data_IF_925674740876
#
_entry.id   IF_925674740876
#
_cell.length_a   1.000
_cell.length_b   1.000
_cell.length_c   1.000
_cell.angle_alpha   90.00
_cell.angle_beta   90.00
_cell.angle_gamma   90.00
#
_symmetry.space_group_name_H-M   'P 1'
#
loop_
_entity.id
_entity.type
_entity.pdbx_description
1 polymer ?
#
# COMPACT_ATOMS: atom_id res chain seq x y z
N UNK A 1 47.06 13.85 -51.39
CA UNK A 1 47.44 14.29 -50.13
C UNK A 1 47.61 13.10 -48.88
N UNK A 2 47.27 11.91 -49.19
CA UNK A 2 46.84 11.17 -47.98
C UNK A 2 47.98 10.20 -47.41
N UNK A 3 49.28 10.19 -48.14
CA UNK A 3 50.41 9.86 -47.72
C UNK A 3 51.23 10.67 -46.83
N UNK A 4 51.06 11.53 -46.72
CA UNK A 4 51.77 12.76 -46.20
C UNK A 4 51.37 12.99 -44.55
N UNK A 5 50.00 12.68 -44.57
CA UNK A 5 49.13 12.62 -42.93
C UNK A 5 49.77 11.42 -42.22
N UNK A 6 49.83 10.03 -42.78
CA UNK A 6 50.50 8.59 -42.28
C UNK A 6 51.88 9.13 -42.02
N UNK A 7 52.89 9.70 -42.48
CA UNK A 7 54.13 9.59 -42.22
C UNK A 7 54.60 10.69 -41.27
N UNK A 8 53.42 11.74 -40.79
CA UNK A 8 53.19 12.82 -39.72
C UNK A 8 52.68 12.00 -38.67
N UNK A 9 51.93 11.32 -38.82
CA UNK A 9 51.06 10.09 -37.87
C UNK A 9 52.83 9.09 -37.13
N UNK A 10 53.28 8.71 -38.18
CA UNK A 10 54.05 7.92 -37.80
C UNK A 10 55.16 7.99 -37.40
N UNK A 11 55.72 9.44 -37.72
CA UNK A 11 56.71 10.34 -37.06
C UNK A 11 56.29 10.47 -35.01
N UNK A 12 55.14 10.95 -35.09
CA UNK A 12 54.51 11.46 -33.68
C UNK A 12 54.63 10.25 -32.58
N UNK A 13 54.45 9.48 -33.19
CA UNK A 13 54.21 8.08 -32.52
C UNK A 13 55.61 7.53 -31.99
N UNK A 14 56.41 7.49 -32.80
CA UNK A 14 58.04 7.28 -32.21
C UNK A 14 58.53 8.49 -31.66
N UNK A 15 58.09 9.41 -30.86
CA UNK A 15 58.50 10.69 -30.22
C UNK A 15 58.17 10.99 -29.01
N UNK A 16 56.66 9.96 -28.81
CA UNK A 16 56.17 10.17 -27.91
C UNK A 16 55.05 8.80 -27.24
N UNK A 17 55.56 7.93 -27.11
CA UNK A 17 55.70 6.22 -26.70
C UNK A 17 54.34 6.42 -25.44
N UNK A 18 54.44 7.19 -24.69
CA UNK A 18 53.68 7.49 -23.48
C UNK A 18 52.47 8.19 -23.55
N UNK A 19 52.17 8.66 -24.50
CA UNK A 19 51.37 9.59 -24.99
C UNK A 19 50.13 8.40 -25.63
N UNK A 20 50.85 7.84 -26.53
CA UNK A 20 50.18 6.71 -27.38
C UNK A 20 49.47 5.81 -26.20
N UNK A 21 50.19 5.28 -25.16
CA UNK A 21 49.68 4.74 -23.96
C UNK A 21 48.69 4.87 -23.27
N UNK A 22 48.58 6.50 -23.13
CA UNK A 22 47.47 7.54 -22.23
C UNK A 22 46.04 6.81 -22.97
N UNK A 23 46.28 7.38 -24.41
CA UNK A 23 44.97 7.32 -25.22
C UNK A 23 44.57 6.22 -25.54
N UNK A 24 45.65 5.42 -26.12
CA UNK A 24 44.77 3.43 -25.74
C UNK A 24 44.28 3.62 -24.19
N UNK A 25 45.14 3.92 -22.98
CA UNK A 25 44.45 3.64 -21.62
C UNK A 25 42.90 4.11 -21.78
N UNK A 26 43.09 5.55 -22.29
CA UNK A 26 41.70 6.36 -21.55
C UNK A 26 40.32 5.52 -22.84
N UNK A 27 40.82 5.67 -24.19
CA UNK A 27 39.88 4.54 -24.68
C UNK A 27 39.53 3.38 -24.38
N UNK A 28 40.65 2.49 -23.54
CA UNK A 28 40.28 1.35 -22.49
C UNK A 28 39.22 1.39 -21.71
N UNK A 29 39.50 2.45 -20.53
CA UNK A 29 39.03 2.98 -19.44
C UNK A 29 37.23 3.48 -20.27
N UNK A 30 37.23 4.31 -21.42
CA UNK A 30 35.96 4.86 -21.79
C UNK A 30 35.17 3.32 -22.53
N UNK A 31 35.54 2.23 -22.92
CA UNK A 31 35.08 1.45 -22.55
C UNK A 31 34.76 -0.04 -22.19
N UNK A 32 35.15 0.35 -20.89
CA UNK A 32 35.08 -0.50 -19.69
C UNK A 32 34.17 0.21 -18.98
N UNK A 33 33.43 1.37 -18.70
CA UNK A 33 32.65 2.23 -18.37
C UNK A 33 31.33 1.85 -19.21
N UNK A 34 31.33 2.11 -20.11
CA UNK A 34 30.36 1.37 -21.52
C UNK A 34 29.71 0.49 -21.19
N UNK A 35 30.69 -0.86 -20.89
CA UNK A 35 30.72 -1.76 -21.19
C UNK A 35 30.34 -2.07 -19.52
N UNK A 36 30.51 -1.50 -18.74
CA UNK A 36 29.74 -1.38 -17.21
C UNK A 36 28.39 -0.83 -17.12
N UNK A 37 28.36 0.21 -17.63
CA UNK A 37 26.95 0.32 -17.45
C UNK A 37 25.91 -0.44 -18.37
N UNK A 38 26.27 -0.58 -19.53
CA UNK A 38 25.34 -1.97 -20.05
C UNK A 38 25.43 -3.20 -19.07
N UNK A 39 26.06 -3.49 -18.98
CA UNK A 39 26.36 -5.06 -18.00
C UNK A 39 25.40 -4.31 -16.65
N UNK A 40 24.93 -3.14 -16.08
CA UNK A 40 24.31 -2.58 -15.21
C UNK A 40 22.91 -2.71 -15.75
N UNK A 41 23.06 -2.37 -17.25
CA UNK A 41 21.52 -2.23 -17.75
C UNK A 41 21.09 -3.77 -18.27
N UNK A 42 21.75 -4.99 -18.50
CA UNK A 42 21.33 -5.67 -19.14
C UNK A 42 21.74 -7.05 -17.63
N UNK A 43 22.30 -6.59 -16.41
CA UNK A 43 22.04 -7.42 -15.04
C UNK A 43 20.89 -7.18 -14.14
N UNK A 44 20.60 -5.73 -14.63
CA UNK A 44 18.78 -5.17 -14.00
C UNK A 44 17.94 -5.89 -14.74
N UNK A 45 18.32 -7.62 -15.55
CA UNK A 45 16.99 -8.07 -15.29
C UNK A 45 17.04 -9.07 -14.63
N UNK A 46 16.40 -9.35 -13.45
CA UNK A 46 16.56 -10.21 -12.97
C UNK A 46 15.73 -11.41 -13.43
N UNK A 47 16.38 -12.48 -13.66
CA UNK A 47 16.06 -13.82 -14.15
C UNK A 47 15.18 -14.10 -13.38
N UNK A 48 13.94 -14.21 -13.07
CA UNK A 48 13.02 -14.24 -11.69
C UNK A 48 12.48 -15.49 -12.20
N UNK A 49 13.53 -16.33 -12.32
CA UNK A 49 13.50 -18.23 -12.64
C UNK A 49 13.72 -18.63 -12.24
N UNK A 50 13.43 -19.07 -10.85
CA UNK A 50 13.41 -19.79 -9.41
C UNK A 50 13.20 -19.59 -8.43
N UNK A 51 11.88 -19.16 -7.48
CA UNK A 51 11.64 -20.34 -6.87
C UNK A 51 10.22 -20.40 -7.52
N UNK A 52 9.75 -20.80 -8.25
CA UNK A 52 8.62 -21.88 -8.63
C UNK A 52 8.52 -22.82 -7.30
N UNK A 53 8.88 -22.49 -6.59
CA UNK A 53 8.18 -23.95 -5.10
C UNK A 53 6.64 -23.71 -5.39
N UNK A 54 5.86 -25.15 -6.62
CA UNK A 54 4.69 -25.23 -5.87
C UNK A 54 3.88 -23.98 -6.15
N UNK A 55 3.38 -23.21 -7.72
CA UNK A 55 2.74 -22.46 -8.38
C UNK A 55 1.18 -23.18 -7.94
N UNK A 56 0.89 -23.70 -7.97
CA UNK A 56 -0.26 -24.34 -8.05
C UNK A 56 -1.14 -24.63 -6.76
N UNK A 57 -1.78 -23.31 -5.80
CA UNK A 57 -2.83 -23.85 -4.99
C UNK A 57 -2.43 -21.52 -4.41
N UNK A 58 -2.70 -20.73 -4.73
CA UNK A 58 -3.00 -19.66 -3.95
C UNK A 58 -4.22 -19.67 -3.13
N UNK A 59 -4.47 -19.50 -2.18
CA UNK A 59 -5.24 -20.20 -0.87
C UNK A 59 -7.01 -19.17 -1.58
N UNK A 60 -6.69 -18.81 -2.19
CA UNK A 60 -7.77 -17.57 -2.71
C UNK A 60 -8.17 -17.13 -4.22
N UNK A 61 -7.06 -18.52 -5.20
CA UNK A 61 -7.26 -17.44 -6.70
C UNK A 61 -8.32 -17.35 -7.04
N UNK A 62 -9.64 -17.79 -6.50
CA UNK A 62 -10.88 -17.13 -7.82
C UNK A 62 -11.23 -16.09 -7.29
N UNK A 63 -10.75 -15.24 -6.29
CA UNK A 63 -11.33 -13.85 -6.06
C UNK A 63 -10.56 -12.59 -6.96
N UNK A 64 -11.26 -12.13 -7.30
CA UNK A 64 -10.68 -10.80 -8.01
C UNK A 64 -11.16 -9.13 -7.82
N UNK A 65 -11.93 -9.03 -6.68
CA UNK A 65 -12.31 -7.88 -6.29
C UNK A 65 -11.29 -7.71 -4.96
N UNK A 66 -11.22 -6.65 -4.74
CA UNK A 66 -10.60 -6.75 -3.11
C UNK A 66 -12.11 -5.65 -2.63
N UNK A 67 -12.32 -5.67 -1.11
CA UNK A 67 -13.70 -5.39 -0.35
C UNK A 67 -12.62 -5.36 0.74
N UNK A 68 -12.24 -3.28 0.68
CA UNK A 68 -11.05 -2.96 2.29
C UNK A 68 -11.98 -2.30 2.82
N UNK A 69 -11.47 -2.38 4.12
CA UNK A 69 -12.36 -1.93 5.49
C UNK A 69 -11.37 -1.28 6.22
N UNK A 70 -11.14 0.01 6.16
CA UNK A 70 -10.61 0.74 7.21
C UNK A 70 -10.45 0.85 8.03
N UNK A 71 -9.68 0.87 9.48
CA UNK A 71 -9.47 0.31 10.65
C UNK A 71 -9.43 1.77 11.02
N UNK A 72 -9.85 2.11 12.33
CA UNK A 72 -10.08 3.20 13.21
C UNK A 72 -10.18 3.74 14.43
N UNK A 73 -10.20 2.25 15.35
CA UNK A 73 -9.96 2.25 16.59
C UNK A 73 -10.03 0.47 16.50
N UNK A 74 -9.25 0.22 17.97
CA UNK A 74 -9.19 -1.12 18.53
C UNK A 74 -10.39 -1.59 19.18
N UNK A 75 -11.26 -2.12 18.94
CA UNK A 75 -12.12 -2.96 19.96
C UNK A 75 -11.45 -3.73 21.23
N UNK A 76 -11.83 -3.07 22.42
CA UNK A 76 -10.64 -3.81 23.37
C UNK A 76 -11.74 -4.81 24.51
N UNK A 77 -13.10 -4.42 24.52
CA UNK A 77 -13.94 -5.54 25.39
C UNK A 77 -13.66 -6.71 25.30
N UNK A 78 -13.34 -7.73 26.31
CA UNK A 78 -13.97 -8.94 26.46
C UNK A 78 -14.99 -9.94 26.10
N UNK A 79 -16.01 -8.70 26.39
CA UNK A 79 -17.61 -9.08 25.52
C UNK A 79 -18.09 -8.56 24.73
N UNK A 80 -18.40 -9.10 23.77
CA UNK A 80 -18.87 -9.11 22.25
C UNK A 80 -20.47 -8.59 22.32
N UNK A 81 -20.29 -8.34 23.66
CA UNK A 81 -22.56 -7.65 23.96
C UNK A 81 -22.55 -6.64 23.12
N UNK A 82 -21.63 -5.68 23.61
CA UNK A 82 -21.75 -3.86 23.45
C UNK A 82 -20.95 -3.21 22.50
N UNK A 83 -20.39 -3.95 21.03
CA UNK A 83 -19.74 -3.29 20.30
C UNK A 83 -19.99 -2.11 19.95
N UNK A 84 -21.61 -1.99 20.27
CA UNK A 84 -21.87 -0.54 19.42
C UNK A 84 -21.39 0.52 20.34
N UNK A 85 -20.82 0.70 21.94
CA UNK A 85 -20.43 1.32 22.81
C UNK A 85 -18.90 1.71 23.09
N UNK A 86 -18.65 3.25 23.23
CA UNK A 86 -17.49 3.53 23.51
C UNK A 86 -16.71 3.30 23.86
N UNK A 87 -17.08 2.58 25.87
CA UNK A 87 -16.37 2.00 26.69
C UNK A 87 -15.48 0.66 26.14
N UNK A 88 -16.41 -0.04 24.83
CA UNK A 88 -15.96 -1.05 24.85
C UNK A 88 -14.51 -0.93 23.89
N UNK A 89 -14.38 0.35 22.89
CA UNK A 89 -13.35 0.45 22.23
C UNK A 89 -12.37 1.21 22.34
N UNK A 90 -11.24 1.56 22.26
CA UNK A 90 -9.74 2.21 22.22
C UNK A 90 -10.10 3.28 21.61
N UNK A 91 -10.71 4.40 22.49
CA UNK A 91 -10.99 5.65 21.52
C UNK A 91 -9.96 7.24 21.74
N UNK A 92 -9.16 6.98 20.92
CA UNK A 92 -8.28 8.78 20.87
C UNK A 92 -9.02 9.72 21.49
N UNK A 93 -8.78 11.02 21.95
CA UNK A 93 -9.84 12.20 22.68
C UNK A 93 -10.65 12.51 21.99
N UNK A 94 -10.37 12.82 20.34
CA UNK A 94 -11.29 13.08 19.33
C UNK A 94 -12.54 12.38 19.10
N UNK A 95 -12.17 11.37 19.25
CA UNK A 95 -13.13 9.85 19.13
C UNK A 95 -14.35 9.69 20.10
N UNK A 96 -13.50 10.38 21.04
CA UNK A 96 -14.75 9.62 22.50
C UNK A 96 -15.73 11.36 22.20
N UNK A 97 -16.66 11.04 21.70
CA UNK A 97 -17.46 11.05 21.49
C UNK A 97 -19.29 10.15 21.28
N UNK A 98 -20.50 10.27 21.70
CA UNK A 98 -22.06 9.70 21.15
C UNK A 98 -21.54 8.88 20.26
N UNK A 99 -21.98 7.57 19.91
CA UNK A 99 -22.18 7.15 18.45
C UNK A 99 -21.13 6.89 17.68
N UNK A 100 -19.62 7.03 18.15
CA UNK A 100 -18.47 6.70 17.29
C UNK A 100 -18.29 5.26 17.06
N UNK A 101 -18.50 4.65 18.36
CA UNK A 101 -18.50 3.04 18.36
C UNK A 101 -19.73 2.30 17.33
N UNK A 102 -20.74 2.80 17.24
CA UNK A 102 -21.75 2.39 16.05
C UNK A 102 -21.17 2.59 15.15
N UNK A 103 -20.40 3.62 14.74
CA UNK A 103 -19.70 4.31 13.14
C UNK A 103 -18.79 3.15 12.63
N UNK A 104 -18.15 2.64 14.09
CA UNK A 104 -17.12 1.43 13.68
C UNK A 104 -17.42 0.50 12.74
N UNK A 105 -18.76 0.15 13.78
CA UNK A 105 -19.79 -1.43 13.58
C UNK A 105 -20.32 -1.17 12.06
N UNK A 106 -20.82 -0.14 12.10
CA UNK A 106 -21.13 0.16 10.61
C UNK A 106 -20.69 -0.59 9.28
N UNK A 107 -19.02 0.53 10.09
CA UNK A 107 -18.49 0.03 8.40
C UNK A 107 -18.00 -1.41 8.47
N UNK A 108 -17.77 -2.02 9.35
CA UNK A 108 -17.63 -3.57 9.50
C UNK A 108 -18.78 -4.28 8.72
N UNK A 109 -19.92 -3.81 9.15
CA UNK A 109 -21.64 -4.57 8.87
C UNK A 109 -21.22 -4.43 7.17
N UNK A 110 -21.06 -3.02 6.69
CA UNK A 110 -21.32 -2.42 5.18
C UNK A 110 -19.72 -2.89 4.87
N UNK A 111 -18.76 -3.04 4.66
CA UNK A 111 -17.50 -4.56 4.19
C UNK A 111 -18.43 -5.84 4.14
N UNK A 112 -19.07 -6.43 4.84
CA UNK A 112 -19.61 -7.60 4.99
C UNK A 112 -20.38 -7.82 4.24
N UNK A 113 -21.36 -6.79 3.87
CA UNK A 113 -22.30 -6.73 3.14
C UNK A 113 -22.04 -6.61 1.49
N UNK A 114 -20.98 -5.55 1.68
CA UNK A 114 -20.71 -5.45 0.11
C UNK A 114 -20.05 -7.08 -0.82
N UNK A 115 -18.98 -7.65 0.32
CA UNK A 115 -18.36 -8.84 0.31
C UNK A 115 -19.43 -9.63 -0.43
N UNK A 116 -20.76 -10.30 0.53
CA UNK A 116 -21.72 -10.81 0.56
C UNK A 116 -22.55 -10.78 -1.26
N UNK A 117 -22.52 -9.34 -1.51
CA UNK A 117 -23.00 -9.25 -2.86
C UNK A 117 -22.33 -9.64 -4.18
N UNK A 118 -21.22 -9.88 -3.82
CA UNK A 118 -19.68 -10.07 -4.77
C UNK A 118 -19.10 -11.34 -4.36
N UNK A 119 -19.61 -12.49 -5.20
CA UNK A 119 -18.66 -13.64 -5.07
C UNK A 119 -17.17 -13.94 -5.64
N UNK A 120 -16.82 -13.13 -6.08
CA UNK A 120 -15.85 -12.76 -6.70
C UNK A 120 -14.87 -12.34 -5.60
N UNK A 121 -15.49 -11.09 -4.87
CA UNK A 121 -14.96 -10.50 -3.72
C UNK A 121 -14.00 -10.78 -2.14
N UNK A 122 -12.67 -10.59 -2.09
CA UNK A 122 -11.83 -10.93 -1.03
C UNK A 122 -12.03 -9.86 -0.30
N UNK A 123 -12.81 -9.99 1.60
CA UNK A 123 -12.95 -8.80 2.54
C UNK A 123 -11.49 -8.36 2.96
N UNK A 124 -10.83 -8.05 2.95
CA UNK A 124 -9.86 -7.33 3.70
C UNK A 124 -10.44 -6.10 4.73
N UNK A 125 -10.39 -6.62 6.75
CA UNK A 125 -10.00 -5.22 7.30
C UNK A 125 -8.66 -5.11 7.43
N UNK A 126 -8.47 -3.82 7.73
CA UNK A 126 -6.97 -2.93 6.96
C UNK A 126 -6.67 -2.29 8.41
N UNK A 127 -5.84 -2.52 8.86
CA UNK A 127 -5.27 -1.38 10.45
C UNK A 127 -4.56 -2.07 11.12
N UNK A 128 -3.30 -1.79 11.73
CA UNK A 128 -2.82 -2.66 12.60
C UNK A 128 -2.81 -2.14 14.24
N UNK A 129 -1.41 -2.33 15.15
CA UNK A 129 -1.38 -2.39 15.97
C UNK A 129 -0.84 -0.79 16.36
N UNK A 130 -2.06 -0.07 16.23
CA UNK A 130 -1.13 1.70 16.24
C UNK A 130 -1.32 2.08 17.39
N UNK A 131 -1.71 1.46 18.63
CA UNK A 131 -2.08 1.90 19.44
C UNK A 131 -1.52 1.30 20.93
N UNK A 132 -0.55 1.66 21.58
CA UNK A 132 0.15 1.21 23.02
C UNK A 132 -0.71 0.32 24.00
N UNK A 133 -1.47 1.57 24.14
CA UNK A 133 -2.32 1.25 25.59
C UNK A 133 -3.53 0.37 25.25
N UNK A 134 -3.94 0.00 23.80
CA UNK A 134 -4.75 -0.89 23.40
C UNK A 134 -4.31 -1.82 23.53
N UNK A 135 -3.00 -2.30 23.71
CA UNK A 135 -2.54 -3.69 23.82
C UNK A 135 -2.00 -3.97 22.43
N UNK A 136 -1.49 -5.25 22.39
CA UNK A 136 -1.15 -5.72 20.96
C UNK A 136 -2.01 -6.15 19.90
N UNK A 137 -2.58 -5.17 19.51
CA UNK A 137 -4.38 -6.32 18.91
C UNK A 137 -4.36 -5.20 17.68
N UNK A 138 -4.47 -5.43 16.70
CA UNK A 138 -4.86 -4.75 15.48
C UNK A 138 -6.11 -4.29 15.28
N UNK A 139 -5.93 -2.99 14.57
CA UNK A 139 -7.32 -2.47 14.20
C UNK A 139 -8.37 -3.84 13.30
N UNK A 140 -7.43 -4.67 12.49
CA UNK A 140 -8.00 -5.25 11.60
C UNK A 140 -8.68 -6.67 12.42
N UNK A 141 -7.82 -7.51 12.99
CA UNK A 141 -8.19 -8.19 14.20
C UNK A 141 -9.33 -7.69 14.57
N UNK A 142 -9.36 -6.52 15.40
CA UNK A 142 -10.77 -5.88 16.43
C UNK A 142 -11.79 -6.45 15.45
N UNK A 143 -11.68 -5.26 13.99
CA UNK A 143 -13.22 -5.80 13.06
C UNK A 143 -13.59 -7.16 12.72
N UNK A 144 -12.39 -7.65 12.63
CA UNK A 144 -12.87 -9.22 12.06
C UNK A 144 -13.50 -10.23 13.43
N UNK A 145 -13.11 -9.87 14.44
CA UNK A 145 -14.31 -10.16 15.92
C UNK A 145 -15.44 -10.01 15.73
N UNK A 146 -15.36 -8.59 16.07
CA UNK A 146 -16.57 -7.47 15.87
C UNK A 146 -17.09 -8.51 15.00
N UNK A 147 -17.18 -8.72 13.43
CA UNK A 147 -18.15 -9.04 12.39
C UNK A 147 -18.53 -10.72 12.77
N UNK A 148 -17.65 -11.74 13.40
CA UNK A 148 -17.33 -12.67 13.63
C UNK A 148 -18.58 -13.02 14.83
N UNK A 149 -18.42 -12.29 15.69
CA UNK A 149 -19.41 -12.38 17.29
C UNK A 149 -20.96 -11.62 16.64
N UNK A 150 -21.14 -10.38 15.71
CA UNK A 150 -22.52 -10.53 15.14
C UNK A 150 -23.35 -11.81 14.12
N UNK A 151 -22.03 -12.82 13.95
CA UNK A 151 -22.79 -13.39 12.94
C UNK A 151 -23.10 -12.50 11.15
N UNK A 152 -22.33 -12.11 11.43
CA UNK A 152 -22.83 -10.58 10.09
C UNK A 152 -22.19 -12.43 8.59
N UNK A 153 -20.85 -13.00 8.95
CA UNK A 153 -20.22 -13.38 7.82
C UNK A 153 -21.10 -14.46 7.28
N UNK A 154 -22.57 -15.22 7.97
CA UNK A 154 -23.58 -16.24 7.32
C UNK A 154 -24.84 -15.49 7.00
N UNK A 155 -24.65 -14.37 6.87
CA UNK A 155 -26.37 -13.53 6.59
C UNK A 155 -26.41 -14.24 4.84
N UNK A 156 -25.56 -14.31 4.14
CA UNK A 156 -25.72 -14.48 2.70
C UNK A 156 -23.95 -14.97 2.23
N UNK A 157 -24.29 -16.55 1.80
CA UNK A 157 -23.10 -16.97 1.40
C UNK A 157 -21.74 -17.14 2.73
N UNK A 158 -21.08 -18.06 2.57
CA UNK A 158 -19.82 -17.92 3.66
C UNK A 158 -19.09 -17.17 3.38
N UNK A 159 -19.18 -15.21 3.64
CA UNK A 159 -18.24 -14.67 3.47
C UNK A 159 -17.02 -14.72 4.57
N UNK A 160 -17.34 -15.82 5.80
CA UNK A 160 -16.62 -15.97 6.94
C UNK A 160 -15.06 -16.64 6.13
N UNK A 161 -15.31 -17.22 4.71
CA UNK A 161 -14.41 -18.14 4.19
C UNK A 161 -13.68 -17.22 3.40
N UNK A 162 -13.28 -16.04 3.36
CA UNK A 162 -13.24 -15.08 2.31
C UNK A 162 -13.00 -13.81 3.21
N UNK A 163 -13.17 -13.54 4.41
CA UNK A 163 -12.66 -12.44 5.31
C UNK A 163 -11.08 -12.62 5.70
N UNK A 164 -10.54 -11.81 5.43
CA UNK A 164 -9.08 -11.78 6.41
C UNK A 164 -8.67 -10.25 6.99
N UNK A 165 -7.63 -10.64 6.92
CA UNK A 165 -6.95 -9.07 7.94
C UNK A 165 -5.72 -8.91 7.33
N UNK A 166 -5.65 -7.57 7.28
CA UNK A 166 -3.81 -6.82 6.94
C UNK A 166 -3.94 -5.97 7.93
N UNK A 167 -3.07 -6.37 8.51
CA UNK A 167 -2.45 -6.03 9.99
C UNK A 167 -1.27 -4.51 10.71
N UNK A 168 -0.96 -4.40 9.10
CA UNK A 168 0.61 -3.53 9.10
C UNK A 168 0.17 -2.11 8.90
N UNK A 169 -1.08 -1.70 8.56
CA UNK A 169 -1.43 -0.43 7.83
C UNK A 169 -1.37 0.63 9.06
N UNK A 170 -0.60 1.81 8.78
CA UNK A 170 -0.32 2.65 10.20
C UNK A 170 -1.38 3.90 9.61
N UNK A 171 -1.48 3.95 8.36
CA UNK A 171 -2.31 5.18 7.89
C UNK A 171 -3.28 4.96 6.86
N UNK A 172 -4.25 5.70 6.45
CA UNK A 172 -5.11 5.26 5.30
C UNK A 172 -4.39 5.07 3.46
N UNK A 173 -3.13 5.63 3.83
CA UNK A 173 -2.54 5.34 2.01
C UNK A 173 -2.09 3.69 2.49
N UNK A 174 -1.12 3.53 3.74
CA UNK A 174 -1.21 2.06 3.85
C UNK A 174 -1.72 1.09 3.90
N UNK A 175 -3.29 2.02 4.06
CA UNK A 175 -4.63 0.68 4.23
C UNK A 175 -4.72 0.22 2.83
N UNK A 176 -5.15 0.96 2.03
CA UNK A 176 -5.29 0.75 0.51
C UNK A 176 -3.79 -0.06 -0.19
N UNK A 177 -2.15 0.70 0.03
CA UNK A 177 -1.39 0.01 -0.72
C UNK A 177 -1.15 -1.17 -0.15
N UNK A 178 -1.31 -1.80 1.38
CA UNK A 178 -1.35 -3.04 2.04
C UNK A 178 -2.20 -3.90 1.49
N UNK A 179 -3.39 -3.33 1.52
CA UNK A 179 -4.57 -4.30 1.22
C UNK A 179 -3.93 -4.95 -0.01
N UNK A 180 -4.11 -3.93 -1.23
CA UNK A 180 -3.58 -4.07 -2.40
C UNK A 180 -2.56 -5.45 -2.72
N UNK A 181 -1.31 -5.42 -1.63
CA UNK A 181 -0.23 -6.35 -1.69
C UNK A 181 -0.75 -7.89 -0.98
N UNK A 182 -1.38 -7.84 0.08
CA UNK A 182 -1.72 -8.58 0.76
C UNK A 182 -3.21 -9.09 -0.18
N UNK A 183 -3.66 -8.83 -0.93
CA UNK A 183 -4.74 -9.61 -1.82
C UNK A 183 -3.84 -10.18 -2.57
N UNK A 184 -2.40 -10.03 -3.85
CA UNK A 184 -1.82 -10.27 -4.37
C UNK A 184 -1.18 -11.83 -4.13
N UNK A 185 -1.10 -11.94 -2.27
CA UNK A 185 -0.27 -13.21 -1.77
C UNK A 185 -1.29 -13.96 -2.00
N UNK A 186 -2.49 -13.40 -1.16
CA UNK A 186 -3.64 -14.26 -0.95
C UNK A 186 -4.31 -15.12 -2.53
N UNK A 187 -4.16 -14.23 -3.74
CA UNK A 187 -5.09 -14.52 -4.82
C UNK A 187 -3.68 -14.83 -5.94
N UNK A 188 -2.71 -14.29 -6.19
CA UNK A 188 -1.56 -14.38 -7.36
C UNK A 188 -2.03 -13.66 -8.08
N UNK A 189 -2.40 -12.89 -7.71
CA UNK A 189 -3.21 -11.47 -9.04
C UNK A 189 -3.05 -10.02 -8.13
N UNK A 190 -3.27 -9.05 -8.92
CA UNK A 190 -3.50 -8.41 -8.52
C UNK A 190 -4.98 -7.81 -8.47
N UNK A 191 -5.88 -7.15 -7.75
CA UNK A 191 -7.49 -6.90 -7.69
C UNK A 191 -7.80 -6.46 -9.21
N UNK A 192 -8.79 -6.88 -9.60
CA UNK A 192 -9.73 -6.44 -10.51
C UNK A 192 -10.37 -4.61 -10.11
N UNK A 193 -11.23 -5.19 -9.23
CA UNK A 193 -11.49 -4.05 -8.49
C UNK A 193 -11.13 -3.99 -7.02
N UNK A 194 -11.11 -2.51 -6.65
CA UNK A 194 -11.21 -2.02 -5.47
C UNK A 194 -12.64 -1.09 -4.84
N UNK A 195 -13.11 -1.68 -3.87
CA UNK A 195 -13.78 -1.14 -2.91
C UNK A 195 -13.83 -0.89 -1.66
N UNK A 196 -13.63 0.48 -1.28
CA UNK A 196 -13.25 0.84 -0.33
C UNK A 196 -14.50 1.45 1.18
N UNK A 197 -14.54 0.85 2.02
CA UNK A 197 -15.87 1.40 2.94
C UNK A 197 -15.04 2.13 4.06
N UNK A 198 -15.40 3.27 4.35
CA UNK A 198 -14.69 4.15 5.74
C UNK A 198 -15.64 5.15 5.78
N UNK A 199 -15.42 6.61 6.33
CA UNK A 199 -15.90 7.72 6.34
C UNK A 199 -16.05 8.18 5.48
N UNK A 200 -17.31 8.36 5.36
CA UNK A 200 -17.71 9.09 3.90
C UNK A 200 -17.12 10.55 3.67
N UNK A 201 -16.67 11.10 4.73
CA UNK A 201 -15.78 12.61 4.57
C UNK A 201 -14.35 12.26 3.94
N UNK A 202 -14.09 11.05 4.22
CA UNK A 202 -12.68 10.71 3.36
C UNK A 202 -12.68 10.25 2.03
N UNK A 203 -13.38 10.17 1.18
CA UNK A 203 -13.97 9.48 -0.16
C UNK A 203 -13.04 10.73 -1.05
N UNK A 204 -12.71 11.75 -0.78
CA UNK A 204 -11.76 12.56 -1.79
C UNK A 204 -10.68 12.09 -1.70
N UNK A 205 -9.91 11.49 -0.23
CA UNK A 205 -8.66 11.35 -0.28
C UNK A 205 -8.06 10.08 -0.67
N UNK A 206 -9.58 9.20 -0.14
CA UNK A 206 -9.30 8.12 -0.77
C UNK A 206 -9.53 8.08 -2.81
N UNK A 207 -10.02 8.38 -2.86
CA UNK A 207 -10.56 8.43 -4.73
C UNK A 207 -9.63 9.45 -5.56
N UNK A 208 -9.02 10.29 -5.17
CA UNK A 208 -8.84 11.03 -5.67
C UNK A 208 -7.37 11.45 -5.46
N UNK A 209 -6.42 11.15 -4.36
CA UNK A 209 -5.25 10.93 -3.98
C UNK A 209 -4.47 9.71 -3.97
N UNK A 210 -5.29 8.81 -2.96
CA UNK A 210 -4.35 7.95 -3.08
C UNK A 210 -4.75 6.71 -4.35
N UNK A 211 -5.73 6.23 -4.97
CA UNK A 211 -5.83 5.70 -5.86
C UNK A 211 -5.05 6.40 -7.01
N UNK A 212 -4.95 8.05 -6.82
CA UNK A 212 -4.29 8.28 -7.98
C UNK A 212 -2.70 8.05 -7.87
N UNK A 213 -2.08 8.40 -6.31
CA UNK A 213 -0.88 8.04 -6.14
C UNK A 213 -0.52 6.71 -6.59
N UNK A 214 -1.00 5.57 -6.49
CA UNK A 214 -1.05 3.79 -6.93
C UNK A 214 -1.48 3.59 -8.46
N UNK A 215 -2.02 4.73 -8.85
CA UNK A 215 -2.63 4.81 -10.50
C UNK A 215 -3.44 3.74 -10.39
N UNK A 216 -4.20 3.63 -9.77
CA UNK A 216 -5.15 2.65 -9.76
C UNK A 216 -6.46 3.33 -10.96
N UNK A 217 -7.39 2.29 -11.72
CA UNK A 217 -7.84 3.15 -12.99
C UNK A 217 -9.23 3.50 -11.84
N UNK A 218 -9.63 4.75 -12.08
CA UNK A 218 -10.56 5.15 -11.66
C UNK A 218 -12.34 4.52 -11.90
N UNK A 219 -12.35 4.14 -13.24
CA UNK A 219 -13.40 2.96 -13.64
C UNK A 219 -13.29 1.81 -12.72
N UNK A 220 -12.38 0.99 -11.79
CA UNK A 220 -12.17 0.33 -11.28
C UNK A 220 -11.97 0.45 -9.55
N UNK A 221 -12.10 1.49 -9.04
CA UNK A 221 -12.37 1.99 -7.53
C UNK A 221 -13.34 2.52 -7.23
N UNK A 222 -13.91 2.09 -6.44
CA UNK A 222 -15.41 2.18 -5.68
C UNK A 222 -15.21 2.53 -4.18
N UNK A 223 -16.01 3.82 -3.55
CA UNK A 223 -16.18 4.31 -2.52
C UNK A 223 -17.46 3.97 -1.55
N UNK A 224 -17.43 3.22 -0.59
CA UNK A 224 -18.72 3.38 0.34
C UNK A 224 -18.39 4.11 1.60
N UNK A 225 -18.91 5.02 1.63
CA UNK A 225 -18.78 6.17 2.90
C UNK A 225 -20.08 5.93 3.51
N UNK A 226 -19.37 5.62 5.13
CA UNK A 226 -20.76 5.77 6.00
C UNK A 226 -20.43 6.80 6.98
N UNK A 227 -21.51 7.55 7.39
CA UNK A 227 -21.43 8.62 8.15
C UNK A 227 -21.20 9.04 9.07
N UNK A 228 -19.94 9.86 9.40
CA UNK A 228 -19.60 10.32 10.68
C UNK A 228 -21.32 10.77 11.89
N UNK A 229 -21.09 10.87 13.03
CA UNK A 229 -21.94 11.19 13.66
C UNK A 229 -22.17 12.87 13.94
N UNK A 230 -23.98 13.55 14.08
CA UNK A 230 -23.43 15.02 13.47
C UNK A 230 -22.82 15.79 14.33
N UNK A 231 -22.92 15.40 15.96
CA UNK A 231 -22.05 16.24 16.66
C UNK A 231 -20.45 16.26 16.14
N UNK A 232 -19.71 15.52 15.93
CA UNK A 232 -18.36 15.67 15.39
C UNK A 232 -18.29 15.64 13.63
N UNK A 233 -19.05 16.18 12.81
CA UNK A 233 -19.13 16.02 11.70
C UNK A 233 -18.14 17.46 10.72
N UNK A 234 -18.65 18.32 11.77
CA UNK A 234 -18.03 20.03 11.10
C UNK A 234 -16.00 19.46 11.68
N UNK A 235 -16.02 19.19 12.99
CA UNK A 235 -14.56 19.19 13.05
C UNK A 235 -14.08 17.85 12.70
N UNK A 236 -14.35 16.91 11.78
CA UNK A 236 -13.82 15.84 11.12
C UNK A 236 -13.57 16.50 9.71
N UNK A 237 -14.91 16.88 9.29
CA UNK A 237 -14.52 17.82 7.99
C UNK A 237 -13.20 18.68 7.73
N UNK A 238 -13.28 19.35 8.55
CA UNK A 238 -11.94 20.39 9.05
C UNK A 238 -10.72 19.76 9.22
N UNK A 239 -10.63 19.02 10.10
CA UNK A 239 -9.09 17.72 10.37
C UNK A 239 -8.99 17.16 8.71
N UNK A 240 -10.21 16.29 7.95
CA UNK A 240 -10.17 15.46 7.07
C UNK A 240 -9.07 16.85 6.02
N UNK A 241 -10.11 17.93 5.39
CA UNK A 241 -9.49 18.82 4.64
C UNK A 241 -8.05 19.40 4.88
N UNK A 242 -7.50 19.43 6.13
CA UNK A 242 -5.83 19.69 6.43
C UNK A 242 -5.29 18.30 5.78
N UNK A 243 -5.38 17.32 6.27
CA UNK A 243 -5.00 16.03 6.30
C UNK A 243 -4.76 15.78 4.46
N UNK A 244 -5.98 16.09 3.85
CA UNK A 244 -6.23 16.18 2.05
C UNK A 244 -4.88 17.24 1.56
N UNK A 245 -4.89 18.22 2.02
CA UNK A 245 -3.54 19.26 1.78
C UNK A 245 -2.47 18.56 1.60
N UNK A 246 -1.80 17.92 2.69
CA UNK A 246 -0.88 17.20 3.61
C UNK A 246 -0.47 15.67 2.20
N UNK A 247 -1.57 14.62 1.77
CA UNK A 247 -1.40 14.23 1.21
C UNK A 247 -1.66 14.74 -0.46
N UNK A 248 -1.82 15.50 -0.63
CA UNK A 248 -1.79 16.40 -1.92
C UNK A 248 -0.17 16.72 -1.86
N UNK A 249 0.25 17.64 -1.31
CA UNK A 249 1.64 17.68 -0.78
C UNK A 249 2.45 16.40 -1.22
N UNK A 250 2.23 15.28 0.05
CA UNK A 250 3.04 14.47 0.20
C UNK A 250 2.49 12.58 0.07
N UNK A 251 1.53 12.61 -1.45
CA UNK A 251 1.19 11.73 -1.90
C UNK A 251 1.60 10.09 -0.85
N UNK A 252 2.68 9.75 -0.83
CA UNK A 252 2.83 8.67 -0.25
C UNK A 252 3.17 8.73 1.10
N UNK A 253 3.11 9.99 1.93
CA UNK A 253 3.19 10.14 3.59
C UNK A 253 4.45 9.74 3.99
N UNK A 254 5.77 10.33 3.50
CA UNK A 254 6.99 10.07 3.20
C UNK A 254 7.59 10.74 4.10
N UNK A 255 7.09 12.63 4.33
CA UNK A 255 7.62 13.40 4.69
C UNK A 255 6.49 14.27 5.87
N UNK A 256 7.47 15.09 6.37
CA UNK A 256 6.84 16.18 7.25
C UNK A 256 5.31 15.59 8.34
N UNK A 257 4.17 15.62 8.64
CA UNK A 257 3.62 15.55 9.60
C UNK A 257 3.18 13.80 9.64
N UNK A 258 3.01 13.35 8.14
CA UNK A 258 2.15 12.40 7.92
C UNK A 258 3.47 11.28 8.17
N UNK A 259 4.63 11.48 7.67
CA UNK A 259 5.52 10.61 8.21
C UNK A 259 5.93 10.38 9.58
N UNK A 260 5.85 11.38 10.80
CA UNK A 260 6.05 11.71 12.11
C UNK A 260 4.99 10.83 12.79
N UNK A 261 3.49 10.57 12.24
CA UNK A 261 2.33 9.75 12.29
C UNK A 261 2.79 8.75 12.31
N UNK A 262 2.93 8.52 11.05
CA UNK A 262 3.15 6.58 10.48
C UNK A 262 4.24 6.27 11.76
N UNK A 263 5.12 6.80 11.96
CA UNK A 263 6.60 6.48 12.66
C UNK A 263 5.45 6.21 14.71
N UNK A 264 4.92 7.09 14.39
CA UNK A 264 4.15 7.44 16.60
C UNK A 264 3.29 6.16 16.52
N UNK A 265 2.53 5.81 15.15
CA UNK A 265 1.76 4.56 15.03
C UNK A 265 2.80 3.04 14.73
N UNK A 266 3.51 2.83 15.27
CA UNK A 266 4.34 1.69 15.59
C UNK A 266 4.81 1.55 16.75
N UNK A 267 3.53 1.67 17.74
CA UNK A 267 4.21 1.17 19.32
C UNK A 267 4.59 -0.03 19.42
N UNK A 268 4.86 -1.29 18.53
CA UNK A 268 5.46 -2.53 19.00
C UNK A 268 6.42 -2.78 18.34
N UNK A 269 6.99 -1.62 17.41
CA UNK A 269 8.03 -2.26 16.15
C UNK A 269 7.91 -3.42 15.45
N UNK A 270 6.31 -3.42 15.12
CA UNK A 270 5.88 -4.73 14.21
C UNK A 270 6.99 -4.86 13.14
N UNK A 271 7.71 -5.59 12.53
CA UNK A 271 8.04 -6.03 10.61
C UNK A 271 7.24 -6.06 10.11
N UNK A 272 7.31 -4.65 9.22
CA UNK A 272 6.46 -4.56 7.71
C UNK A 272 6.58 -5.93 6.87
N UNK A 273 5.62 -6.72 6.51
CA UNK A 273 6.45 -7.76 6.09
C UNK A 273 6.30 -7.25 4.35
N UNK A 274 5.55 -6.46 3.85
CA UNK A 274 5.54 -5.51 2.44
C UNK A 274 7.01 -4.69 2.50
N UNK A 275 7.71 -4.53 0.40
CA UNK A 275 6.31 -5.57 -0.34
C UNK A 275 6.92 -7.03 -0.65
N UNK A 276 7.37 -7.41 0.68
CA UNK A 276 7.85 -9.21 0.25
C UNK A 276 6.36 -9.81 -0.15
N UNK A 277 6.14 -10.69 -1.03
CA UNK A 277 4.75 -11.12 -1.73
C UNK A 277 4.18 -10.38 -2.70
N UNK A 278 4.55 -9.23 -3.01
CA UNK A 278 4.52 -8.22 -4.17
C UNK A 278 5.84 -8.11 -4.95
N UNK A 279 6.66 -8.45 -5.90
CA UNK A 279 7.58 -7.81 -6.47
C UNK A 279 7.21 -7.00 -7.50
N UNK A 280 6.12 -7.08 -8.04
CA UNK A 280 6.17 -6.36 -9.10
C UNK A 280 5.32 -5.22 -8.41
N UNK A 281 6.08 -4.06 -7.60
CA UNK A 281 5.17 -3.11 -7.02
C UNK A 281 6.49 -2.27 -5.93
N UNK A 282 7.52 -3.64 -5.82
CA UNK A 282 8.27 -3.13 -4.71
C UNK A 282 8.95 -1.45 -5.05
N UNK A 283 8.95 -0.97 -6.19
CA UNK A 283 9.68 0.31 -6.55
C UNK A 283 8.28 0.86 -6.09
N UNK A 284 7.02 0.59 -6.21
CA UNK A 284 5.85 1.68 -5.38
C UNK A 284 6.25 1.95 -4.02
N UNK A 285 6.66 0.78 -3.30
CA UNK A 285 6.88 1.04 -1.59
C UNK A 285 7.83 2.27 -1.30
N UNK A 286 8.77 2.07 -2.21
CA UNK A 286 10.20 2.33 -2.00
C UNK A 286 9.86 4.12 -2.64
N UNK A 287 8.77 4.54 -3.49
CA UNK A 287 9.03 5.57 -3.78
C UNK A 287 8.42 7.01 -2.82
N UNK A 288 8.81 8.40 -2.97
CA UNK A 288 8.17 9.23 -2.29
C UNK A 288 8.54 10.40 -3.31
N UNK A 289 8.20 10.58 -4.02
CA UNK A 289 7.94 11.94 -4.64
C UNK A 289 6.38 12.31 -4.78
N UNK A 290 6.51 13.86 -5.53
CA UNK A 290 5.70 14.82 -5.39
C UNK A 290 4.60 14.19 -6.70
N UNK A 291 4.83 13.41 -7.40
CA UNK A 291 4.05 12.84 -8.86
C UNK A 291 3.76 11.51 -8.89
N UNK A 292 2.64 11.24 -9.58
CA UNK A 292 2.69 9.50 -9.40
C UNK A 292 3.88 8.70 -9.56
N UNK A 293 3.47 7.54 -9.08
CA UNK A 293 4.62 6.62 -9.57
C UNK A 293 4.81 6.43 -10.91
N UNK A 294 6.78 6.82 -11.16
CA UNK A 294 6.70 6.27 -12.93
C UNK A 294 6.64 5.06 -13.47
N UNK A 295 7.21 4.06 -12.72
CA UNK A 295 7.14 2.93 -12.60
C UNK A 295 6.04 1.95 -13.04
N UNK A 296 6.30 0.69 -14.07
CA UNK A 296 5.14 -0.30 -14.51
C UNK A 296 4.33 -0.79 -12.93
N UNK A 297 2.86 -0.62 -12.85
CA UNK A 297 2.24 -1.16 -11.89
C UNK A 297 1.24 -2.04 -13.18
N UNK A 298 1.38 -3.18 -12.43
CA UNK A 298 0.14 -4.69 -12.95
C UNK A 298 -1.10 -4.17 -13.68
N UNK A 299 -2.00 -3.32 -12.57
CA UNK A 299 -2.71 -3.11 -13.00
C UNK A 299 -2.85 -1.32 -13.70
N UNK A 300 -1.87 -0.79 -13.63
CA UNK A 300 -1.94 0.66 -14.70
C UNK A 300 -2.09 0.57 -16.22
#
# INVERSE_FOLDING_TARGET
>A
MIKSIGNRFNHYYKLHPLVLILVCLSIGITVLIVLSISEGQFKMMPTYRKLDGNVDSYPFARFRNLVMVAGHSVYTSSSCEKVDKEDSWYLEPYQKHPGQAATFVTHIHKGVEIAANDDEALLLFSGGETRKDAGPRSEAQSYWIVAESKQWFGERDSVRSRALTEEHARDSFENLLFSVCRFRELTGAYPQNITVVGYDFKEERFVHLHRSAIRFPESRFFYSGTSSTQNSREAALKGEALVRTQFQEDPYGCMGSLWRKRLGRDPFHRSIPYPNGCPEIEGLFRYCGTVPYPGFLPWA
#
